data_IF_656703457040
#
_entry.id   IF_656703457040
#
_cell.length_a   1.000
_cell.length_b   1.000
_cell.length_c   1.000
_cell.angle_alpha   90.00
_cell.angle_beta   90.00
_cell.angle_gamma   90.00
#
_symmetry.space_group_name_H-M   'P 1'
#
loop_
_entity.id
_entity.type
_entity.pdbx_description
1 polymer ?
#
# COMPACT_ATOMS: atom_id res chain seq x y z
N UNK A 1 -5.04 -15.61 -1.58
CA UNK A 1 -6.02 -15.10 -2.00
C UNK A 1 -6.34 -15.82 -2.64
N UNK A 2 -6.50 -15.33 -3.94
CA UNK A 2 -7.46 -16.38 -5.37
C UNK A 2 -7.05 -17.44 -5.23
N UNK A 3 -5.50 -17.97 -4.94
CA UNK A 3 -4.99 -19.04 -5.31
C UNK A 3 -5.49 -20.19 -4.45
N UNK A 4 -5.86 -19.81 -3.22
CA UNK A 4 -6.70 -20.70 -2.11
C UNK A 4 -7.83 -20.81 -1.93
N UNK A 5 -8.50 -19.88 -2.55
CA UNK A 5 -9.69 -19.81 -2.80
C UNK A 5 -10.15 -20.37 -3.88
N UNK A 6 -9.77 -20.71 -5.11
CA UNK A 6 -9.66 -21.53 -6.26
C UNK A 6 -9.65 -23.35 -5.62
N UNK A 7 -8.46 -23.31 -5.28
CA UNK A 7 -8.10 -24.82 -4.40
C UNK A 7 -9.26 -25.32 -3.53
N UNK A 8 -9.99 -24.12 -2.95
CA UNK A 8 -11.18 -24.47 -1.70
C UNK A 8 -12.40 -24.80 -2.36
N UNK A 9 -12.21 -24.40 -3.84
CA UNK A 9 -13.84 -24.70 -4.61
C UNK A 9 -13.77 -25.68 -5.31
N UNK A 10 -12.66 -26.19 -5.86
CA UNK A 10 -12.21 -27.31 -6.41
C UNK A 10 -12.59 -28.53 -5.03
N UNK A 11 -11.77 -28.53 -3.96
CA UNK A 11 -11.99 -29.53 -2.97
C UNK A 11 -13.70 -29.42 -2.58
N UNK A 12 -13.93 -28.71 -2.86
CA UNK A 12 -15.50 -28.71 -2.63
C UNK A 12 -16.84 -29.50 -3.59
N UNK A 13 -16.05 -30.04 -4.53
CA UNK A 13 -16.68 -30.71 -5.45
C UNK A 13 -17.35 -30.07 -6.88
N UNK A 14 -17.12 -28.42 -6.38
CA UNK A 14 -17.71 -27.11 -7.43
C UNK A 14 -16.73 -27.46 -9.10
N UNK A 15 -17.62 -28.43 -9.56
CA UNK A 15 -17.54 -28.22 -11.10
C UNK A 15 -16.84 -26.84 -11.71
N UNK A 16 -16.17 -26.78 -12.67
CA UNK A 16 -15.62 -25.98 -13.65
C UNK A 16 -16.42 -24.01 -13.35
N UNK A 17 -18.09 -24.29 -12.97
CA UNK A 17 -18.95 -23.08 -12.68
C UNK A 17 -18.54 -22.83 -11.96
N UNK A 18 -18.53 -23.36 -10.47
CA UNK A 18 -18.18 -22.63 -9.10
C UNK A 18 -16.95 -21.76 -9.14
N UNK A 19 -15.64 -22.65 -9.61
CA UNK A 19 -14.33 -21.71 -10.24
C UNK A 19 -14.68 -20.91 -10.85
N UNK A 20 -15.28 -20.61 -11.72
CA UNK A 20 -15.10 -19.44 -12.38
C UNK A 20 -16.07 -18.07 -11.40
N UNK A 21 -17.25 -18.62 -10.65
CA UNK A 21 -18.21 -17.81 -9.84
C UNK A 21 -16.97 -17.18 -8.74
N UNK A 22 -16.36 -18.20 -8.33
CA UNK A 22 -15.29 -17.73 -7.21
C UNK A 22 -14.53 -17.35 -7.73
N UNK A 23 -13.90 -16.86 -8.93
CA UNK A 23 -12.60 -16.03 -9.37
C UNK A 23 -13.49 -14.44 -9.89
N UNK A 24 -14.37 -14.64 -10.23
CA UNK A 24 -15.22 -13.25 -10.25
C UNK A 24 -15.43 -12.63 -9.20
N UNK A 25 -15.83 -13.52 -8.33
CA UNK A 25 -16.20 -12.31 -7.11
C UNK A 25 -14.94 -11.76 -6.85
N UNK A 26 -14.16 -12.56 -6.27
CA UNK A 26 -12.99 -12.42 -5.83
C UNK A 26 -12.23 -11.14 -6.50
N UNK A 27 -12.30 -11.03 -7.66
CA UNK A 27 -11.64 -10.20 -8.93
C UNK A 27 -12.44 -8.59 -8.55
N UNK A 28 -13.31 -8.25 -8.49
CA UNK A 28 -14.34 -7.66 -7.76
C UNK A 28 -14.02 -7.10 -6.49
N UNK A 29 -14.00 -7.76 -5.63
CA UNK A 29 -13.30 -7.77 -4.11
C UNK A 29 -12.31 -6.78 -4.15
N UNK A 30 -11.16 -7.62 -4.97
CA UNK A 30 -9.66 -7.47 -5.19
C UNK A 30 -9.59 -5.67 -5.64
N UNK A 31 -10.41 -6.09 -6.99
CA UNK A 31 -10.42 -4.44 -7.55
C UNK A 31 -10.96 -3.31 -6.54
N UNK A 32 -12.13 -3.35 -5.87
CA UNK A 32 -12.35 -2.54 -4.86
C UNK A 32 -10.94 -2.50 -3.63
N UNK A 33 -10.77 -3.18 -3.64
CA UNK A 33 -9.98 -3.04 -2.50
C UNK A 33 -8.53 -2.66 -2.63
N UNK A 34 -8.25 -2.47 -4.03
CA UNK A 34 -6.52 -1.90 -4.31
C UNK A 34 -7.40 -1.25 -4.84
N UNK A 35 -8.36 -0.36 -5.42
CA UNK A 35 -8.87 1.04 -6.26
C UNK A 35 -9.33 2.11 -4.80
N UNK A 36 -9.83 1.63 -4.07
CA UNK A 36 -10.65 2.48 -2.99
C UNK A 36 -10.05 1.82 -1.71
N UNK A 37 -10.14 0.97 -1.14
CA UNK A 37 -9.80 0.76 0.33
C UNK A 37 -8.14 1.03 0.53
N UNK A 38 -7.29 0.61 -0.60
CA UNK A 38 -5.88 0.67 -0.12
C UNK A 38 -5.82 2.28 -0.36
N UNK A 39 -6.01 2.81 -1.12
CA UNK A 39 -5.67 4.60 -1.22
C UNK A 39 -6.26 5.18 -0.25
N UNK A 40 -7.52 4.88 0.17
CA UNK A 40 -8.14 6.18 1.61
C UNK A 40 -7.19 5.73 2.08
N UNK A 41 -7.17 4.33 2.79
CA UNK A 41 -6.11 3.52 3.76
C UNK A 41 -4.75 4.79 3.99
N UNK A 42 -3.92 4.53 3.06
CA UNK A 42 -2.69 5.02 3.02
C UNK A 42 -2.80 6.58 2.96
N UNK A 43 -3.69 7.20 2.27
CA UNK A 43 -3.64 8.64 1.73
C UNK A 43 -4.06 9.50 3.01
N UNK A 44 -4.73 8.67 3.83
CA UNK A 44 -4.93 9.39 5.69
C UNK A 44 -3.52 9.70 6.43
N UNK A 45 -2.75 8.87 5.73
CA UNK A 45 -1.10 8.52 6.30
C UNK A 45 -0.16 9.42 5.62
N UNK A 46 -0.17 10.12 5.11
CA UNK A 46 1.11 10.54 3.89
C UNK A 46 0.60 11.67 2.75
N UNK A 47 0.09 13.09 4.08
CA UNK A 47 0.50 13.98 3.17
C UNK A 47 1.72 14.50 3.10
N UNK A 48 2.61 13.99 1.72
CA UNK A 48 3.86 14.52 1.50
C UNK A 48 4.04 15.69 0.60
N UNK A 49 4.08 16.91 0.34
CA UNK A 49 4.62 18.03 -0.50
C UNK A 49 5.20 17.66 -1.40
N UNK A 50 4.81 17.89 -2.58
CA UNK A 50 5.35 17.37 -4.13
C UNK A 50 6.76 17.64 -4.43
N UNK A 51 7.02 19.01 -3.80
CA UNK A 51 8.37 19.40 -3.29
C UNK A 51 9.43 18.68 -2.62
N UNK A 52 8.61 17.98 -1.90
CA UNK A 52 10.14 16.76 -1.16
C UNK A 52 10.41 15.37 -1.93
N UNK A 53 8.94 15.34 -2.54
CA UNK A 53 9.11 14.02 -3.21
C UNK A 53 9.98 14.26 -4.68
N UNK A 54 10.02 15.25 -5.40
CA UNK A 54 10.91 15.89 -6.18
C UNK A 54 12.41 15.92 -5.42
N UNK A 55 12.56 16.12 -4.70
CA UNK A 55 13.90 16.29 -4.16
C UNK A 55 14.84 15.32 -3.82
N UNK A 56 13.92 14.68 -2.79
CA UNK A 56 14.60 13.09 -2.60
C UNK A 56 14.93 12.11 -3.76
N UNK A 57 13.55 12.32 -4.93
CA UNK A 57 13.57 11.64 -6.24
C UNK A 57 15.31 12.03 -7.17
N UNK A 58 15.54 13.34 -6.94
CA UNK A 58 16.88 14.17 -7.46
C UNK A 58 17.89 13.09 -6.71
N UNK A 59 17.90 13.23 -5.36
CA UNK A 59 18.75 12.62 -4.52
C UNK A 59 19.34 11.12 -4.84
N UNK A 60 18.15 10.46 -5.20
CA UNK A 60 18.05 9.15 -5.08
C UNK A 60 18.39 8.94 -6.33
N UNK A 61 17.86 9.39 -7.23
CA UNK A 61 18.85 9.40 -8.95
C UNK A 61 19.80 9.21 -8.99
N UNK A 62 20.74 10.72 -8.06
CA UNK A 62 22.15 10.77 -8.25
C UNK A 62 23.07 9.35 -7.44
N UNK A 63 22.21 9.10 -6.56
CA UNK A 63 23.06 7.80 -5.25
C UNK A 63 23.02 6.33 -6.86
N UNK A 64 21.95 5.75 -6.90
CA UNK A 64 21.58 4.69 -7.62
C UNK A 64 21.02 4.71 -9.20
N UNK A 65 20.87 6.30 -9.33
CA UNK A 65 19.84 6.22 -11.20
C UNK A 65 18.54 5.28 -10.66
N UNK A 66 17.93 4.77 -11.24
CA UNK A 66 16.58 4.70 -11.54
C UNK A 66 16.50 3.76 -10.30
N UNK A 67 17.01 2.82 -10.24
CA UNK A 67 16.84 2.17 -8.91
C UNK A 67 16.54 2.97 -7.47
N UNK A 68 17.51 4.07 -7.44
CA UNK A 68 17.39 5.00 -6.29
C UNK A 68 16.19 5.81 -6.37
N UNK A 69 15.83 6.30 -6.92
CA UNK A 69 14.50 6.81 -7.22
C UNK A 69 13.40 6.18 -6.90
N UNK A 70 13.21 4.94 -7.36
CA UNK A 70 12.47 3.75 -6.91
C UNK A 70 12.25 3.76 -5.47
N UNK A 71 13.37 3.60 -4.64
CA UNK A 71 13.74 3.42 -3.41
C UNK A 71 13.68 4.50 -2.69
N UNK A 72 13.49 5.74 -2.85
CA UNK A 72 13.64 7.03 -2.55
C UNK A 72 12.34 7.43 -1.98
N UNK A 73 11.70 7.33 -2.72
CA UNK A 73 9.95 7.59 -2.92
C UNK A 73 9.00 6.65 -1.12
N UNK A 74 9.19 5.85 -1.26
CA UNK A 74 8.73 4.88 0.01
C UNK A 74 9.71 5.09 1.22
N UNK A 75 10.93 5.02 0.84
CA UNK A 75 11.43 5.57 2.26
C UNK A 75 11.27 6.67 2.92
N UNK A 76 11.11 8.20 2.14
CA UNK A 76 10.51 9.32 2.46
C UNK A 76 9.42 9.08 3.30
N UNK A 77 8.47 8.21 2.82
CA UNK A 77 7.03 7.90 2.98
C UNK A 77 7.25 7.35 4.34
N UNK A 78 7.70 6.21 4.94
CA UNK A 78 8.19 6.28 5.96
C UNK A 78 8.73 7.14 7.09
N UNK A 79 9.69 7.45 6.77
CA UNK A 79 10.44 8.46 7.52
C UNK A 79 9.53 9.64 8.33
N UNK A 80 8.60 10.44 7.25
CA UNK A 80 7.82 11.29 7.53
C UNK A 80 6.95 10.81 8.37
N UNK A 81 6.33 9.50 8.11
CA UNK A 81 5.13 8.76 9.32
C UNK A 81 5.69 8.68 10.28
N UNK A 82 6.95 7.88 10.32
CA UNK A 82 7.85 7.41 11.47
C UNK A 82 7.55 9.02 12.35
N UNK A 83 8.16 9.96 12.13
CA UNK A 83 8.48 11.31 12.52
C UNK A 83 7.22 12.24 12.78
N UNK A 84 6.14 11.77 12.25
CA UNK A 84 4.62 12.27 12.71
C UNK A 84 3.99 11.69 13.92
N UNK A 85 4.21 10.17 14.09
CA UNK A 85 3.98 8.97 14.87
C UNK A 85 4.80 9.60 16.07
N UNK A 86 6.19 9.92 16.37
CA UNK A 86 7.00 10.17 17.45
C UNK A 86 6.38 11.70 17.70
N UNK A 87 6.46 12.89 16.93
CA UNK A 87 6.05 14.12 17.16
C UNK A 87 4.68 14.11 17.98
N UNK A 88 3.57 13.42 17.14
CA UNK A 88 2.14 13.39 17.83
C UNK A 88 2.61 12.75 19.13
N UNK A 89 3.35 11.31 19.17
CA UNK A 89 3.31 10.85 20.55
C UNK A 89 4.20 11.77 22.01
N UNK A 90 5.09 11.99 21.25
CA UNK A 90 5.91 13.42 21.90
C UNK A 90 5.21 14.56 22.65
N UNK A 91 4.23 14.94 21.73
CA UNK A 91 3.00 16.51 22.12
C UNK A 91 2.18 15.94 22.82
N UNK A 92 1.67 14.32 22.75
CA UNK A 92 0.28 14.13 23.58
C UNK A 92 0.69 13.74 25.07
N UNK A 93 2.04 13.78 25.51
CA UNK A 93 2.66 13.76 26.61
C UNK A 93 3.09 15.04 27.58
N UNK A 94 3.04 15.94 26.91
CA UNK A 94 3.10 17.16 27.37
C UNK A 94 1.88 17.95 27.58
N UNK A 95 0.97 17.21 27.40
CA UNK A 95 -0.19 18.43 27.75
C UNK A 95 -1.39 17.51 28.54
N UNK A 96 -0.70 16.73 29.33
CA UNK A 96 -1.24 16.57 30.65
C UNK A 96 -0.13 16.97 32.20
#
# INVERSE_FOLDING_TARGET
GIVCSSIVALATGGGLAMVAKVIVMFLVIQLIDNVLIQPTMVAKSVELHPLVVLFVVMVGSQLMGIVGMLIAVPLTGIAKVSGQTIYEGVKQYRLR
#
